data_IF_874203824156
#
_entry.id   IF_874203824156
#
_cell.length_a   1.000
_cell.length_b   1.000
_cell.length_c   1.000
_cell.angle_alpha   90.00
_cell.angle_beta   90.00
_cell.angle_gamma   90.00
#
_symmetry.space_group_name_H-M   'P 1'
#
loop_
_entity.id
_entity.type
_entity.pdbx_description
1 polymer ?
#
# COMPACT_ATOMS: atom_id res chain seq x y z
N UNK A 1 11.04 19.30 -2.74
CA UNK A 1 9.57 17.99 -3.36
C UNK A 1 8.45 19.04 -3.59
N UNK A 2 8.06 18.55 -4.26
CA UNK A 2 6.57 19.02 -4.90
C UNK A 2 5.61 18.68 -3.93
N UNK A 3 4.38 20.21 -3.61
CA UNK A 3 3.18 19.83 -3.01
C UNK A 3 2.14 18.72 -3.80
N UNK A 4 1.24 18.59 -3.18
CA UNK A 4 -0.11 17.53 -3.34
C UNK A 4 -1.41 18.44 -3.89
N UNK A 5 -0.99 19.51 -3.71
CA UNK A 5 -2.47 20.90 -3.60
C UNK A 5 -2.99 20.29 -5.29
N UNK A 6 -4.45 19.97 -4.97
CA UNK A 6 -5.44 19.45 -6.30
C UNK A 6 -5.29 18.44 -6.15
N UNK A 7 -4.43 17.50 -5.91
CA UNK A 7 -4.65 16.46 -6.50
C UNK A 7 -5.54 15.17 -5.21
N UNK A 8 -6.24 13.71 -5.52
CA UNK A 8 -6.59 13.02 -4.93
C UNK A 8 -5.86 11.53 -4.71
N UNK A 9 -5.66 11.69 -3.71
CA UNK A 9 -4.92 9.90 -3.16
C UNK A 9 -6.03 9.02 -2.48
N UNK A 10 -6.10 7.95 -3.37
CA UNK A 10 -6.93 6.74 -2.36
C UNK A 10 -5.77 5.94 -2.06
N UNK A 11 -6.08 5.51 -0.41
CA UNK A 11 -5.27 4.35 -0.06
C UNK A 11 -5.81 3.50 0.59
N UNK A 12 -5.18 2.27 0.39
CA UNK A 12 -6.29 1.08 0.55
C UNK A 12 -5.44 0.43 2.43
N UNK A 13 -6.36 0.18 3.38
CA UNK A 13 -5.79 -0.11 4.65
C UNK A 13 -5.76 0.71 5.24
N UNK A 14 -6.20 1.92 5.23
CA UNK A 14 -6.13 2.87 5.71
C UNK A 14 -6.32 3.51 6.91
N UNK A 15 -7.21 2.40 7.61
CA UNK A 15 -7.90 2.55 9.13
C UNK A 15 -6.31 3.09 10.09
N UNK A 16 -5.42 2.26 9.92
CA UNK A 16 -4.51 2.24 11.29
C UNK A 16 -3.06 2.14 10.16
N UNK A 17 -2.00 1.96 10.69
CA UNK A 17 -0.73 1.49 10.86
C UNK A 17 -0.11 2.55 9.74
N UNK A 18 0.72 1.48 8.78
CA UNK A 18 0.96 2.07 7.68
C UNK A 18 0.20 3.23 6.73
N UNK A 19 -0.83 2.83 6.48
CA UNK A 19 -2.18 3.41 5.19
C UNK A 19 -2.20 4.45 6.11
N UNK A 20 -2.65 4.68 7.51
CA UNK A 20 -2.96 5.40 8.06
C UNK A 20 -1.69 6.53 8.62
N UNK A 21 -0.48 6.49 8.50
CA UNK A 21 0.58 7.44 8.84
C UNK A 21 0.60 7.75 7.11
N UNK A 22 0.28 7.01 5.84
CA UNK A 22 0.53 7.70 4.39
C UNK A 22 -0.42 8.82 4.08
N UNK A 23 -1.70 8.31 4.45
CA UNK A 23 -2.90 9.48 4.55
C UNK A 23 -2.61 10.46 4.83
N UNK A 24 -2.07 10.88 6.67
CA UNK A 24 -1.66 11.79 6.84
C UNK A 24 -0.37 12.72 6.59
N UNK A 25 0.34 11.81 6.09
CA UNK A 25 1.36 12.45 5.36
C UNK A 25 1.42 12.94 3.95
N UNK A 26 0.39 12.05 3.01
CA UNK A 26 -0.39 12.58 1.55
C UNK A 26 -1.41 14.12 1.99
N UNK A 27 -1.82 14.39 3.14
CA UNK A 27 -2.30 15.15 3.41
C UNK A 27 -1.43 16.81 3.68
N UNK A 28 -0.54 16.65 4.50
CA UNK A 28 0.07 16.90 5.41
C UNK A 28 0.85 18.24 3.96
N UNK A 29 0.80 17.27 2.88
CA UNK A 29 1.44 17.85 1.19
C UNK A 29 0.73 18.28 0.20
N UNK A 30 -0.34 18.62 1.10
CA UNK A 30 -1.44 19.44 0.56
C UNK A 30 -2.39 18.32 -0.47
N UNK A 31 -2.63 17.08 -0.48
CA UNK A 31 -3.65 16.22 -1.10
C UNK A 31 -4.93 15.84 -0.26
N UNK A 32 -5.54 15.62 -0.96
CA UNK A 32 -6.85 15.29 -0.37
C UNK A 32 -6.87 14.20 -0.34
N UNK A 33 -7.79 13.38 0.55
CA UNK A 33 -7.34 11.58 0.81
C UNK A 33 -8.80 11.11 0.93
N UNK A 34 -8.65 9.92 0.20
CA UNK A 34 -9.67 9.06 0.06
C UNK A 34 -9.28 7.68 1.13
N UNK A 35 -9.60 7.63 2.33
CA UNK A 35 -9.22 6.30 3.11
C UNK A 35 -9.92 5.08 2.96
N UNK A 36 -9.98 4.20 2.33
CA UNK A 36 -10.57 2.58 2.20
C UNK A 36 -9.70 1.53 3.32
N UNK A 37 -10.87 1.16 4.07
CA UNK A 37 -10.78 -0.31 5.00
C UNK A 37 -11.73 -0.72 5.13
N UNK A 38 -12.05 -1.89 6.00
CA UNK A 38 -12.42 -2.79 6.41
C UNK A 38 -13.63 -2.95 7.24
N UNK A 39 -12.62 -1.51 8.51
CA UNK A 39 -13.45 -1.04 9.25
C UNK A 39 -13.61 -0.09 9.03
N UNK A 40 -14.10 0.89 9.21
CA UNK A 40 -14.37 2.61 9.63
C UNK A 40 -13.15 3.32 9.54
N UNK A 41 -12.95 4.26 8.95
CA UNK A 41 -11.00 4.84 9.43
C UNK A 41 -11.63 6.25 9.44
N UNK A 42 -12.77 6.34 10.59
CA UNK A 42 -12.90 7.92 11.43
C UNK A 42 -11.75 8.30 11.57
N UNK A 43 -10.82 7.98 12.28
CA UNK A 43 -9.72 8.52 12.93
C UNK A 43 -8.69 9.44 11.77
N UNK A 44 -8.84 8.14 10.50
CA UNK A 44 -7.83 8.48 9.96
C UNK A 44 -8.23 9.56 9.21
N UNK A 45 -9.65 9.49 9.02
CA UNK A 45 -10.38 10.99 8.30
C UNK A 45 -10.07 12.27 9.18
N UNK A 46 -10.22 11.98 10.26
CA UNK A 46 -9.88 13.27 11.20
C UNK A 46 -8.40 13.84 11.30
N UNK A 47 -7.70 12.74 11.45
CA UNK A 47 -6.24 13.28 11.03
C UNK A 47 -6.04 14.07 9.67
N UNK A 48 -6.66 13.68 8.69
CA UNK A 48 -6.57 14.27 7.15
C UNK A 48 -7.43 15.69 7.14
N UNK A 49 -8.48 15.74 8.15
CA UNK A 49 -9.01 17.23 8.15
C UNK A 49 -8.33 18.24 9.24
N UNK A 50 -7.80 17.20 10.02
CA UNK A 50 -6.58 18.17 10.89
C UNK A 50 -5.46 18.96 10.21
N UNK A 51 -5.22 18.12 9.26
CA UNK A 51 -4.35 18.59 8.37
C UNK A 51 -4.86 19.97 7.02
N UNK A 52 -6.48 20.25 7.30
CA UNK A 52 -6.83 21.41 6.62
C UNK A 52 -6.83 20.58 5.02
N UNK A 53 -7.43 19.50 5.13
CA UNK A 53 -7.58 18.56 3.88
C UNK A 53 -8.66 17.87 3.72
N UNK A 54 -9.73 17.80 2.55
CA UNK A 54 -11.10 16.77 2.14
C UNK A 54 -10.54 15.48 2.41
N UNK A 55 -11.04 14.80 3.14
CA UNK A 55 -11.29 13.53 3.51
C UNK A 55 -12.51 12.32 3.08
N UNK A 56 -12.49 11.89 2.78
CA UNK A 56 -13.50 11.08 2.63
C UNK A 56 -13.06 9.18 2.84
N UNK A 57 -13.89 8.43 4.63
CA UNK A 57 -14.01 7.58 4.76
C UNK A 57 -14.74 6.19 3.68
N UNK A 58 -14.19 5.33 3.49
CA UNK A 58 -14.84 3.99 2.26
C UNK A 58 -14.70 2.71 3.57
N UNK A 59 -15.86 1.76 3.77
CA UNK A 59 -16.00 1.05 4.09
C UNK A 59 -16.04 -0.32 3.06
N UNK A 60 -15.39 -0.95 3.23
CA UNK A 60 -15.10 -1.99 2.05
C UNK A 60 -13.88 -3.19 2.18
N UNK A 61 -14.09 -4.38 1.50
CA UNK A 61 -13.41 -5.53 1.11
C UNK A 61 -12.61 -5.10 0.04
N UNK A 62 -11.09 -4.76 -0.17
CA UNK A 62 -11.13 -4.29 -1.36
C UNK A 62 -10.62 -5.81 -2.13
N UNK A 63 -10.37 -7.16 -1.49
CA UNK A 63 -10.74 -8.34 -1.98
C UNK A 63 -12.23 -9.00 -2.79
N UNK A 64 -13.26 -7.48 -2.79
CA UNK A 64 -14.24 -8.03 -3.31
C UNK A 64 -14.32 -7.77 -4.28
N UNK A 65 -14.79 -7.63 -5.63
CA UNK A 65 -15.24 -7.25 -6.75
C UNK A 65 -16.07 -6.24 -6.72
N UNK A 66 -17.51 -6.56 -5.92
CA UNK A 66 -18.35 -5.95 -5.78
C UNK A 66 -18.20 -4.35 -4.90
N UNK A 67 -17.27 -4.62 -3.62
CA UNK A 67 -17.27 -3.38 -2.71
C UNK A 67 -16.20 -2.69 -3.62
N UNK A 68 -15.33 -3.26 -4.49
CA UNK A 68 -14.27 -2.31 -4.87
C UNK A 68 -14.71 -1.62 -6.26
N UNK A 69 -16.12 -1.79 -6.63
CA UNK A 69 -16.93 -1.45 -8.15
C UNK A 69 -17.56 -0.13 -6.99
N UNK A 70 -18.26 -0.40 -5.99
CA UNK A 70 -18.57 0.49 -5.11
C UNK A 70 -17.83 1.92 -4.93
N UNK A 71 -16.67 1.68 -4.19
CA UNK A 71 -15.79 2.08 -3.91
C UNK A 71 -15.49 2.99 -5.16
N UNK A 72 -14.74 2.97 -5.89
CA UNK A 72 -14.56 3.59 -7.29
C UNK A 72 -15.44 4.28 -7.83
N UNK A 73 -17.00 4.02 -7.54
CA UNK A 73 -17.89 4.72 -8.03
C UNK A 73 -17.75 6.21 -6.95
N UNK A 74 -17.90 5.87 -5.27
CA UNK A 74 -17.56 6.78 -4.61
C UNK A 74 -16.65 7.92 -4.57
N UNK A 75 -15.33 7.23 -4.87
CA UNK A 75 -14.13 8.02 -5.74
C UNK A 75 -14.25 9.42 -6.22
N UNK A 76 -15.26 8.49 -7.54
CA UNK A 76 -15.58 9.48 -9.00
C UNK A 76 -16.44 10.45 -8.63
N UNK A 77 -17.85 10.30 -7.39
CA UNK A 77 -19.28 11.34 -6.70
C UNK A 77 -18.47 11.85 -6.18
N UNK A 78 -17.80 11.37 -4.81
CA UNK A 78 -17.40 12.38 -4.12
C UNK A 78 -15.69 13.25 -3.75
N UNK A 79 -15.00 12.84 -4.84
CA UNK A 79 -13.21 13.78 -5.48
C UNK A 79 -13.29 13.76 -6.77
N UNK A 80 -13.97 12.92 -7.76
CA UNK A 80 -14.44 13.36 -9.10
C UNK A 80 -12.90 12.66 -9.56
N UNK A 81 -12.20 12.50 -8.85
CA UNK A 81 -10.98 12.23 -9.54
C UNK A 81 -10.17 11.02 -8.43
N UNK A 82 -9.31 10.35 -8.79
CA UNK A 82 -7.97 10.00 -8.53
C UNK A 82 -6.01 9.72 -9.25
N UNK A 83 -5.51 10.95 -8.47
CA UNK A 83 -4.11 10.89 -8.77
C UNK A 83 -3.20 9.71 -8.33
N UNK A 84 -3.62 9.30 -7.27
CA UNK A 84 -2.32 8.68 -6.58
C UNK A 84 -3.09 7.15 -6.19
N UNK A 85 -2.37 6.70 -6.00
CA UNK A 85 -3.21 5.23 -5.58
C UNK A 85 -2.02 4.90 -4.56
N UNK A 86 -2.02 3.87 -3.45
CA UNK A 86 -1.37 3.68 -2.18
C UNK A 86 -2.24 2.47 -2.15
N UNK A 87 -2.11 1.25 -2.88
CA UNK A 87 -2.25 -0.41 -2.27
C UNK A 87 -1.51 -0.91 -1.31
N UNK A 88 -2.17 -0.56 -0.37
CA UNK A 88 -1.05 -0.62 1.11
C UNK A 88 -2.22 -1.71 2.07
N UNK A 89 -3.52 -2.28 1.68
CA UNK A 89 -4.55 -3.17 2.28
C UNK A 89 -3.88 -4.62 2.18
N UNK A 90 -3.88 -5.18 3.25
CA UNK A 90 -2.47 -6.74 3.05
C UNK A 90 -3.01 -7.53 4.55
N UNK A 91 -2.52 -8.97 4.41
CA UNK A 91 -2.97 -9.82 5.43
C UNK A 91 -1.39 -10.86 5.78
N UNK A 92 -1.00 -11.22 7.00
CA UNK A 92 0.13 -11.85 6.76
C UNK A 92 -0.15 -12.82 7.98
N UNK A 93 -1.23 -13.80 8.09
CA UNK A 93 -1.37 -15.17 8.99
C UNK A 93 -0.14 -16.03 8.73
N UNK A 94 0.51 -16.74 9.56
CA UNK A 94 1.36 -17.04 9.35
C UNK A 94 0.72 -18.58 9.70
N UNK A 95 1.17 -19.70 8.34
CA UNK A 95 0.56 -21.24 8.40
C UNK A 95 1.31 -21.73 7.20
N UNK A 96 2.36 -22.94 8.09
CA UNK A 96 2.94 -23.78 7.77
C UNK A 96 2.30 -24.64 6.83
N UNK A 97 3.39 -25.02 5.80
CA UNK A 97 2.66 -25.49 4.51
C UNK A 97 2.02 -27.16 4.64
N UNK A 98 1.92 -27.54 5.59
CA UNK A 98 1.69 -28.72 5.76
C UNK A 98 0.19 -28.65 6.51
N UNK A 99 -0.03 -27.47 6.63
CA UNK A 99 -1.53 -27.30 7.29
C UNK A 99 -2.63 -25.70 6.70
N UNK A 100 -1.60 -25.12 5.64
CA UNK A 100 -2.20 -24.53 4.75
C UNK A 100 -2.94 -25.17 3.47
N UNK A 101 -4.44 -24.98 4.05
CA UNK A 101 -5.48 -25.16 2.88
C UNK A 101 -5.56 -23.96 1.79
N UNK A 102 -6.72 -24.60 0.76
CA UNK A 102 -7.00 -23.81 -0.20
C UNK A 102 -7.62 -22.17 0.00
N UNK A 103 -8.27 -22.32 0.89
CA UNK A 103 -9.56 -21.56 0.94
C UNK A 103 -8.02 -20.20 1.72
N UNK A 104 -7.30 -21.14 2.61
CA UNK A 104 -6.28 -19.61 3.57
C UNK A 104 -5.40 -18.96 2.26
N UNK A 105 -4.64 -19.97 1.47
CA UNK A 105 -3.98 -19.75 0.42
C UNK A 105 -4.96 -18.83 -0.32
N UNK A 106 -6.38 -18.77 -0.65
CA UNK A 106 -7.10 -17.80 -1.75
C UNK A 106 -6.84 -16.34 -0.95
N UNK A 107 -7.57 -16.49 0.55
CA UNK A 107 -7.44 -15.56 1.10
C UNK A 107 -6.18 -14.25 1.02
N UNK A 108 -5.56 -14.90 1.14
CA UNK A 108 -3.58 -14.11 1.34
C UNK A 108 -3.88 -13.68 -0.10
N UNK A 109 -3.99 -14.38 -1.33
CA UNK A 109 -3.85 -14.29 -2.61
C UNK A 109 -4.85 -12.95 -2.86
N UNK A 110 -6.37 -13.09 -3.05
CA UNK A 110 -7.49 -11.99 -3.17
C UNK A 110 -6.84 -10.70 -2.07
N UNK A 111 -6.79 -11.11 -0.75
CA UNK A 111 -6.26 -9.59 -0.17
C UNK A 111 -5.22 -9.00 -0.43
N UNK A 112 -4.10 -9.63 -0.44
CA UNK A 112 -2.30 -8.77 -0.93
C UNK A 112 -2.14 -8.78 -2.29
N UNK A 113 -2.89 -9.08 -3.52
CA UNK A 113 -2.79 -9.25 -4.75
C UNK A 113 -3.66 -8.95 -5.62
N UNK A 114 -4.66 -9.88 -5.79
CA UNK A 114 -5.97 -9.51 -6.88
C UNK A 114 -6.67 -7.87 -6.00
N UNK A 115 -6.43 -7.97 -4.51
CA UNK A 115 -7.16 -6.17 -4.78
C UNK A 115 -5.92 -5.15 -5.40
N UNK A 116 -4.62 -5.18 -5.67
CA UNK A 116 -4.00 -4.66 -6.43
C UNK A 116 -4.61 -4.00 -7.90
N UNK A 117 -4.51 -5.19 -8.39
CA UNK A 117 -5.50 -5.37 -9.77
C UNK A 117 -6.98 -4.94 -9.70
N UNK A 118 -7.58 -5.27 -8.94
CA UNK A 118 -9.07 -5.04 -8.82
C UNK A 118 -9.19 -2.95 -8.19
N UNK A 119 -8.69 -2.61 -7.45
CA UNK A 119 -8.23 -1.27 -7.01
C UNK A 119 -7.94 -0.26 -8.05
N UNK A 120 -6.62 -0.66 -8.59
CA UNK A 120 -5.83 -0.16 -9.89
C UNK A 120 -7.02 0.08 -10.86
N UNK A 121 -8.15 -1.06 -11.44
CA UNK A 121 -8.97 -0.97 -12.30
C UNK A 121 -9.98 0.35 -12.03
N UNK A 122 -10.63 0.20 -10.42
CA UNK A 122 -11.63 0.92 -10.16
C UNK A 122 -11.28 2.09 -10.53
N UNK A 123 -10.02 2.99 -10.43
CA UNK A 123 -9.92 4.66 -10.57
C UNK A 123 -8.77 4.56 -11.57
N UNK A 124 -8.22 3.79 -13.00
CA UNK A 124 -7.38 3.83 -13.62
C UNK A 124 -7.64 4.79 -14.88
N UNK A 125 -8.88 5.12 -14.93
CA UNK A 125 -9.82 5.83 -15.97
C UNK A 125 -9.40 7.25 -15.67
N UNK A 126 -9.33 8.05 -14.47
CA UNK A 126 -9.19 8.98 -13.90
C UNK A 126 -7.74 9.52 -14.23
N UNK A 127 -6.71 8.68 -14.01
CA UNK A 127 -5.45 8.82 -14.17
C UNK A 127 -5.04 8.89 -15.62
N UNK A 128 -5.78 8.00 -16.80
CA UNK A 128 -5.98 7.89 -17.86
C UNK A 128 -5.97 9.26 -18.78
N UNK A 129 -7.28 9.62 -18.69
CA UNK A 129 -8.04 10.61 -18.60
C UNK A 129 -7.08 12.42 -18.33
N UNK A 130 -6.32 12.55 -17.15
CA UNK A 130 -6.03 13.58 -16.44
C UNK A 130 -4.54 13.58 -17.04
N UNK A 131 -3.74 12.00 -17.93
CA UNK A 131 -2.47 11.65 -18.49
C UNK A 131 -1.30 12.25 -17.62
N UNK A 132 -1.49 11.59 -15.97
CA UNK A 132 -0.92 11.47 -14.82
C UNK A 132 -1.51 10.74 -13.84
N UNK A 133 -0.71 10.12 -13.45
CA UNK A 133 -1.42 8.78 -12.22
C UNK A 133 -0.02 8.41 -11.18
N UNK A 134 0.00 8.27 -9.92
CA UNK A 134 1.46 7.48 -9.22
C UNK A 134 0.28 6.50 -8.78
N UNK A 135 0.99 5.33 -9.28
CA UNK A 135 0.76 3.44 -8.35
C UNK A 135 1.50 3.17 -7.38
N UNK A 136 1.46 2.96 -6.48
CA UNK A 136 2.01 2.97 -5.33
C UNK A 136 1.22 1.61 -4.76
N UNK A 137 2.67 0.08 -4.90
CA UNK A 137 1.92 -1.04 -4.13
C UNK A 137 2.71 -1.49 -3.15
N UNK A 138 2.18 -2.06 -1.67
CA UNK A 138 3.08 -2.02 -0.38
C UNK A 138 3.20 -3.18 -0.74
N UNK A 139 4.96 -4.09 -1.23
CA UNK A 139 5.15 -5.11 -0.86
C UNK A 139 5.58 -5.72 0.25
N UNK A 140 6.78 -6.29 0.72
CA UNK A 140 7.21 -6.77 1.55
C UNK A 140 9.11 -6.88 1.52
N UNK A 141 9.45 -6.83 2.57
CA UNK A 141 11.04 -7.42 2.43
C UNK A 141 11.15 -8.84 2.37
N UNK A 142 9.64 -9.33 2.69
CA UNK A 142 10.04 -11.06 3.01
C UNK A 142 10.58 -11.79 2.33
N UNK A 143 10.52 -11.03 0.31
CA UNK A 143 10.32 -10.97 -0.59
C UNK A 143 12.33 -11.92 -1.16
N UNK A 144 13.00 -10.99 -0.17
CA UNK A 144 14.72 -11.14 0.15
C UNK A 144 14.96 -12.42 0.97
N UNK A 145 14.24 -12.71 1.73
CA UNK A 145 14.00 -13.41 3.34
C UNK A 145 13.19 -15.32 3.37
N UNK A 146 14.16 -16.28 3.56
CA UNK A 146 13.67 -17.51 3.61
C UNK A 146 12.81 -17.44 4.85
N UNK A 147 11.36 -17.08 4.92
CA UNK A 147 10.61 -17.22 6.02
C UNK A 147 9.68 -18.52 6.40
N UNK A 148 10.03 -19.73 6.45
CA UNK A 148 9.07 -21.09 7.28
C UNK A 148 7.69 -20.05 7.62
N UNK A 149 6.73 -20.98 7.12
CA UNK A 149 4.91 -20.34 7.53
C UNK A 149 4.60 -19.22 6.78
N UNK A 150 5.63 -18.45 5.63
CA UNK A 150 4.67 -17.54 5.20
C UNK A 150 4.86 -17.52 3.11
N UNK A 151 4.71 -19.43 2.95
CA UNK A 151 4.64 -19.75 1.22
C UNK A 151 3.78 -18.53 0.65
N UNK A 152 2.16 -18.55 1.31
CA UNK A 152 1.19 -17.97 0.48
C UNK A 152 1.73 -16.44 0.65
N UNK A 153 1.68 -16.02 1.58
CA UNK A 153 2.09 -14.50 1.64
C UNK A 153 3.12 -14.15 0.78
N UNK A 154 4.91 -14.47 0.79
CA UNK A 154 5.35 -14.24 0.42
C UNK A 154 5.05 -14.44 -1.82
N UNK A 155 4.29 -15.65 -1.86
CA UNK A 155 3.88 -15.64 -2.90
C UNK A 155 3.46 -14.75 -3.25
N UNK A 156 1.83 -13.77 -2.73
CA UNK A 156 1.23 -12.76 -3.07
C UNK A 156 2.39 -11.35 -2.93
N UNK A 157 3.36 -11.34 -2.09
CA UNK A 157 3.69 -10.17 -2.61
C UNK A 157 5.50 -10.14 -3.53
N UNK A 158 5.53 -11.64 -3.87
CA UNK A 158 6.34 -11.58 -4.94
C UNK A 158 5.51 -11.36 -6.91
N UNK A 159 3.99 -11.44 -6.45
CA UNK A 159 3.20 -11.69 -7.19
C UNK A 159 2.85 -9.85 -7.58
N UNK A 160 2.52 -8.67 -6.55
CA UNK A 160 2.98 -7.61 -6.33
C UNK A 160 3.72 -7.18 -7.30
N UNK A 161 5.19 -7.52 -7.66
CA UNK A 161 6.47 -6.69 -7.49
C UNK A 161 6.23 -7.42 -9.48
N UNK A 162 5.49 -8.51 -10.10
CA UNK A 162 5.25 -8.89 -11.57
C UNK A 162 4.43 -8.22 -11.60
N UNK A 163 2.95 -7.98 -10.99
CA UNK A 163 2.09 -6.75 -11.42
C UNK A 163 2.67 -5.43 -11.22
N UNK A 164 3.19 -4.91 -10.71
CA UNK A 164 4.01 -3.75 -10.69
C UNK A 164 4.53 -3.58 -11.77
N UNK A 165 5.99 -4.12 -12.57
CA UNK A 165 6.63 -4.39 -13.70
C UNK A 165 5.62 -3.98 -14.79
N UNK A 166 4.56 -5.31 -14.90
CA UNK A 166 3.98 -5.26 -16.24
C UNK A 166 3.33 -4.08 -15.62
N UNK A 167 1.76 -4.07 -15.49
CA UNK A 167 1.51 -2.65 -15.25
C UNK A 167 2.48 -1.14 -15.79
N UNK A 168 3.42 -1.11 -15.40
CA UNK A 168 4.43 0.20 -15.60
C UNK A 168 4.25 0.46 -16.72
N UNK A 169 4.28 -0.66 -17.79
CA UNK A 169 4.45 -0.90 -18.88
C UNK A 169 3.45 -0.54 -19.86
N UNK A 170 2.18 -1.13 -19.63
CA UNK A 170 1.28 -0.79 -20.08
C UNK A 170 0.43 0.62 -19.80
N UNK A 171 0.81 1.20 -18.46
CA UNK A 171 0.17 2.44 -18.47
C UNK A 171 0.92 3.81 -18.68
N UNK A 172 2.60 3.64 -19.02
CA UNK A 172 3.69 4.43 -19.10
C UNK A 172 3.02 5.55 -20.44
N UNK A 173 2.52 5.29 -20.97
CA UNK A 173 2.58 6.22 -22.21
C UNK A 173 0.97 7.11 -21.82
N UNK A 174 0.63 7.13 -21.03
CA UNK A 174 -0.54 7.61 -19.90
C UNK A 174 0.26 8.82 -19.12
N UNK A 175 1.53 8.73 -18.75
CA UNK A 175 2.36 9.51 -18.24
C UNK A 175 2.00 9.17 -16.48
N UNK A 176 1.86 7.97 -16.06
CA UNK A 176 1.94 7.32 -15.11
C UNK A 176 2.72 6.24 -14.57
N UNK A 177 3.19 6.15 -13.46
CA UNK A 177 4.55 5.79 -12.90
C UNK A 177 3.65 4.70 -11.94
N UNK A 178 3.99 3.42 -12.16
CA UNK A 178 3.91 1.98 -10.91
C UNK A 178 4.75 2.14 -10.67
N UNK A 179 5.02 1.78 -9.23
CA UNK A 179 6.58 1.16 -8.10
C UNK A 179 6.08 0.40 -7.25
N UNK A 180 6.72 -0.05 -6.72
CA UNK A 180 6.54 -0.82 -5.23
C UNK A 180 7.11 -0.39 -3.74
N UNK A 181 6.54 -0.81 -2.79
CA UNK A 181 7.41 -0.51 -2.10
C UNK A 181 7.96 -1.59 -0.69
N UNK A 182 8.95 -1.99 -0.53
CA UNK A 182 8.77 -3.18 0.63
C UNK A 182 9.52 -2.74 1.60
N UNK A 183 8.45 -2.69 2.94
CA UNK A 183 8.78 -2.32 3.96
C UNK A 183 9.26 -3.47 5.16
N UNK A 184 10.14 -3.54 6.13
CA UNK A 184 10.58 -4.10 7.07
C UNK A 184 9.52 -4.45 8.12
N UNK A 185 9.55 -5.43 9.11
CA UNK A 185 9.00 -6.17 9.95
C UNK A 185 8.45 -4.43 11.09
N UNK A 186 7.24 -3.76 10.87
CA UNK A 186 7.36 -2.20 11.50
C UNK A 186 6.29 -2.46 12.66
N UNK A 187 6.82 -1.52 13.75
CA UNK A 187 5.74 -1.50 15.37
C UNK A 187 4.70 -0.58 14.28
N UNK A 188 3.30 -1.97 14.51
CA UNK A 188 2.01 -1.27 13.69
C UNK A 188 0.95 -1.98 14.87
N UNK A 189 -0.13 -1.05 15.09
CA UNK A 189 -1.20 -2.21 15.62
C UNK A 189 -1.78 -3.50 15.02
N UNK A 190 -1.84 -3.95 14.20
CA UNK A 190 -2.19 -4.86 13.27
C UNK A 190 -0.49 -6.40 13.45
N UNK A 191 0.85 -5.49 14.09
CA UNK A 191 1.38 -6.77 14.61
C UNK A 191 1.81 -7.13 15.99
N UNK A 192 0.84 -5.75 16.77
CA UNK A 192 0.87 -5.96 18.20
C UNK A 192 -0.84 -7.23 18.47
N UNK A 193 -1.29 -7.36 17.38
CA UNK A 193 -2.37 -8.07 17.67
C UNK A 193 -1.91 -9.49 16.87
N UNK A 194 -0.52 -9.48 16.38
CA UNK A 194 -0.51 -10.96 15.55
C UNK A 194 0.83 -11.87 16.81
N UNK A 195 0.64 -13.22 15.83
CA UNK A 195 1.41 -14.03 17.01
C UNK A 195 2.80 -13.84 16.76
N UNK A 196 3.31 -13.01 15.83
CA UNK A 196 4.80 -12.83 15.65
C UNK A 196 5.50 -11.98 17.13
N UNK A 197 4.78 -11.04 17.94
CA UNK A 197 5.38 -10.26 18.81
C UNK A 197 6.72 -9.92 18.40
N UNK A 198 6.87 -9.41 19.56
CA UNK A 198 8.28 -8.40 20.13
C UNK A 198 9.35 -9.01 19.96
N UNK A 199 9.91 -10.45 20.15
CA UNK A 199 10.91 -11.17 19.71
C UNK A 199 10.89 -11.08 18.08
N UNK A 200 9.97 -11.03 17.09
CA UNK A 200 10.69 -11.13 16.14
C UNK A 200 10.83 -9.56 15.61
N UNK A 201 10.42 -8.96 16.14
CA UNK A 201 10.31 -7.34 15.52
C UNK A 201 12.72 -6.82 16.58
N UNK A 202 12.70 -7.35 17.62
CA UNK A 202 13.80 -7.63 17.59
C UNK A 202 15.00 -8.21 17.12
N UNK A 203 14.54 -9.83 16.60
CA UNK A 203 15.28 -10.32 15.49
C UNK A 203 15.76 -9.92 13.80
N UNK A 204 14.60 -9.12 13.53
CA UNK A 204 14.37 -8.39 12.50
C UNK A 204 15.36 -7.03 12.50
N UNK A 205 15.20 -6.29 13.53
CA UNK A 205 16.14 -5.03 13.93
C UNK A 205 17.51 -5.84 13.35
N UNK A 206 17.69 -6.43 14.34
CA UNK A 206 19.31 -6.84 14.52
C UNK A 206 20.06 -7.23 13.34
N UNK A 207 19.17 -8.11 11.85
CA UNK A 207 19.79 -8.08 10.91
C UNK A 207 19.35 -6.84 10.05
N UNK A 208 19.41 -6.29 9.92
CA UNK A 208 19.29 -4.51 9.31
C UNK A 208 20.40 -3.88 9.84
N UNK A 209 20.55 -3.01 8.68
CA UNK A 209 21.98 -2.36 8.65
C UNK A 209 21.60 -1.13 9.74
N UNK A 210 20.56 -0.33 9.83
CA UNK A 210 19.99 0.37 10.21
C UNK A 210 19.49 -0.78 12.31
N UNK A 211 20.10 -0.60 12.62
CA UNK A 211 19.72 -1.39 14.13
C UNK A 211 18.90 -0.74 14.94
N UNK A 212 17.10 -0.68 14.53
CA UNK A 212 16.59 -0.52 15.04
C UNK A 212 15.01 -1.15 14.61
N UNK A 213 14.06 -1.16 15.25
CA UNK A 213 12.50 -1.38 14.67
C UNK A 213 12.12 -0.81 13.53
N UNK A 214 11.43 -0.83 12.39
CA UNK A 214 10.63 -0.52 11.59
C UNK A 214 9.32 0.29 13.03
N UNK A 215 9.15 1.51 11.43
CA UNK A 215 8.05 2.53 12.17
C UNK A 215 7.06 2.69 11.29
N UNK A 216 6.10 2.69 10.89
CA UNK A 216 5.00 3.22 9.98
C UNK A 216 5.47 4.16 9.09
N UNK A 217 6.24 5.57 9.79
CA UNK A 217 6.31 6.97 9.37
C UNK A 217 7.70 6.55 8.44
N UNK A 218 8.77 5.06 8.67
CA UNK A 218 9.70 4.60 7.62
C UNK A 218 9.46 4.50 6.39
N UNK A 219 8.28 3.84 6.11
CA UNK A 219 7.60 4.13 4.84
C UNK A 219 7.17 5.49 3.78
N UNK A 220 6.55 6.26 4.76
CA UNK A 220 6.04 7.47 4.07
C UNK A 220 6.85 8.21 3.32
N UNK A 221 8.52 8.36 3.50
CA UNK A 221 9.22 9.10 2.66
C UNK A 221 9.32 8.55 1.65
N UNK A 222 9.72 7.36 0.96
CA UNK A 222 9.56 6.69 -0.14
C UNK A 222 8.50 6.85 -0.62
N UNK A 223 7.44 6.65 -0.19
CA UNK A 223 5.94 6.77 -0.78
C UNK A 223 5.76 7.92 -1.44
N UNK A 224 5.86 9.23 -0.47
CA UNK A 224 5.37 10.29 -0.78
C UNK A 224 6.95 11.09 -1.84
N UNK A 225 7.81 10.39 -2.17
CA UNK A 225 8.93 10.28 -3.19
C UNK A 225 8.09 9.80 -4.58
N UNK A 226 7.83 8.28 -4.27
CA UNK A 226 6.82 7.71 -5.29
C UNK A 226 5.59 8.86 -5.78
N UNK A 227 4.46 9.22 -4.83
CA UNK A 227 4.06 10.30 -5.11
C UNK A 227 3.57 11.14 -5.87
N UNK A 228 4.99 11.50 -5.93
CA UNK A 228 5.79 13.28 -6.62
C UNK A 228 6.14 13.15 -8.04
N UNK A 229 6.05 14.50 -8.44
CA UNK A 229 6.80 14.67 -10.01
C UNK A 229 8.43 14.62 -9.74
N UNK A 230 9.45 14.52 -8.60
CA UNK A 230 10.42 14.14 -8.52
C UNK A 230 10.82 12.65 -8.96
N UNK A 231 9.99 11.98 -9.09
CA UNK A 231 9.65 10.62 -9.14
C UNK A 231 8.96 9.80 -10.80
N UNK A 232 9.02 11.19 -11.45
CA UNK A 232 8.43 10.98 -12.78
C UNK A 232 9.13 9.96 -13.73
N UNK A 233 10.55 9.56 -13.39
CA UNK A 233 11.41 8.63 -14.54
C UNK A 233 11.79 7.55 -13.93
N UNK A 234 11.01 7.26 -12.77
CA UNK A 234 10.69 6.03 -11.86
C UNK A 234 9.83 5.37 -12.15
N UNK A 235 9.88 3.99 -12.77
CA UNK A 235 8.53 3.35 -12.96
C UNK A 235 8.92 1.66 -13.00
N UNK A 236 8.07 0.68 -12.65
CA UNK A 236 8.49 -0.48 -12.76
C UNK A 236 9.17 -1.22 -11.43
N UNK A 237 10.16 -0.05 -10.66
CA UNK A 237 10.97 -0.65 -9.48
C UNK A 237 10.38 -1.05 -8.24
N UNK A 238 11.16 -1.79 -7.51
CA UNK A 238 10.80 -1.95 -6.01
C UNK A 238 11.45 -1.57 -5.22
N UNK A 239 11.67 -0.67 -4.28
CA UNK A 239 12.76 0.08 -3.53
C UNK A 239 12.16 -0.37 -2.24
N UNK A 240 13.38 -0.74 -1.49
CA UNK A 240 13.18 -1.12 -0.02
C UNK A 240 13.57 -0.26 0.77
N UNK A 241 11.85 -0.22 1.92
CA UNK A 241 12.30 0.70 2.59
C UNK A 241 12.66 0.37 4.08
N UNK A 242 13.34 -0.75 4.32
CA UNK A 242 13.71 -1.94 5.53
C UNK A 242 15.07 -1.95 6.60
N UNK A 243 15.42 -0.61 6.88
CA UNK A 243 16.85 -0.88 7.34
C UNK A 243 17.86 -0.92 6.43
N UNK A 244 18.51 -1.58 5.28
CA UNK A 244 18.94 -2.15 4.18
C UNK A 244 19.27 -3.87 4.95
N UNK A 245 17.98 -4.25 5.32
CA UNK A 245 17.92 -5.82 5.40
C UNK A 245 18.03 -6.77 3.78
N UNK A 246 17.15 -6.16 3.31
CA UNK A 246 17.40 -6.76 1.93
C UNK A 246 17.90 -5.56 0.55
N UNK A 247 18.72 -6.52 -0.32
CA UNK A 247 18.96 -5.35 -1.32
C UNK A 247 18.97 -6.26 -1.99
N UNK A 248 17.97 -5.67 -3.15
CA UNK A 248 17.75 -6.10 -4.66
C UNK A 248 18.49 -5.96 -5.67
#
# INVERSE_FOLDING_TARGET
>A
MTGFEGRVAVVSGAGRGIGQAICRALARRGADVVAVDIADPVETVGMVEAEGRKAVGLIGDVSDPDDVRRIGQQVTERMGRCDILVNNAGIYPAKNVFKLDYDAWRRVMAVNLDSQFLMTKAVLDHMCEARWGRIINITSNSIGLALPGFTHYIASKMGSIGFTRALASDVASFGITVNAVGPTLSRTPGLAESVIGDGALQHVSGLQAIKRPGEAEDVVGTVLFLAGDDSAFVTGQTIMADGGLVRL
#
